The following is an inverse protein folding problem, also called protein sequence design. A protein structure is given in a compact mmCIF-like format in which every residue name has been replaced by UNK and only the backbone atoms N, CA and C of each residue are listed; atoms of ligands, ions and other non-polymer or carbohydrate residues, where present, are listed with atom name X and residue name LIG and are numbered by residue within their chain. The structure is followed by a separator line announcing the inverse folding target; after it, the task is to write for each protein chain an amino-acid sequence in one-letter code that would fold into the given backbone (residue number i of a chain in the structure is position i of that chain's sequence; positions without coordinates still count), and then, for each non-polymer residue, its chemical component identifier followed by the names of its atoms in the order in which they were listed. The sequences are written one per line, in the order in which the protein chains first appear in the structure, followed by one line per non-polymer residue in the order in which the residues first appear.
data_IF_575604297064
#
_entry.id   IF_575604297064
#
_cell.length_a   1.000
_cell.length_b   1.000
_cell.length_c   1.000
_cell.angle_alpha   90.00
_cell.angle_beta   90.00
_cell.angle_gamma   90.00
#
_symmetry.space_group_name_H-M   'P 1'
#
loop_
_entity.id
_entity.type
_entity.pdbx_description
1 polymer ?
#
# COMPACT_ATOMS: atom_id res chain seq x y z
N UNK A 1 -10.93 25.73 15.58
CA UNK A 1 -10.13 24.54 14.28
C UNK A 1 -9.63 23.42 14.67
N UNK A 2 -10.42 22.24 13.45
CA UNK A 2 -9.65 20.97 14.32
C UNK A 2 -8.15 20.38 14.17
N UNK A 3 -7.71 21.50 12.96
CA UNK A 3 -5.95 20.90 13.27
C UNK A 3 -5.36 21.39 14.12
N UNK A 4 -6.03 21.85 15.10
CA UNK A 4 -5.34 22.20 16.75
C UNK A 4 -5.55 21.45 17.58
N UNK A 5 -6.41 20.13 17.20
CA UNK A 5 -7.13 19.34 17.87
C UNK A 5 -6.09 18.18 17.33
N UNK A 6 -5.55 17.73 16.22
CA UNK A 6 -5.11 16.66 15.67
C UNK A 6 -6.18 15.96 14.81
N UNK A 7 -6.74 16.50 14.66
CA UNK A 7 -7.57 16.28 13.40
C UNK A 7 -7.40 16.97 11.99
N UNK A 8 -7.77 16.24 10.91
CA UNK A 8 -8.09 17.22 9.41
C UNK A 8 -9.52 16.88 8.86
N UNK A 9 -9.32 18.35 8.10
CA UNK A 9 -10.87 18.28 7.39
C UNK A 9 -10.55 17.37 6.00
N UNK A 10 -11.27 16.53 5.72
CA UNK A 10 -10.83 16.04 4.00
C UNK A 10 -12.04 15.63 3.18
N UNK A 11 -12.04 16.15 1.90
CA UNK A 11 -13.03 16.17 1.41
C UNK A 11 -12.87 14.99 0.12
N UNK A 12 -14.21 14.26 -0.21
CA UNK A 12 -14.16 13.17 -0.88
C UNK A 12 -15.68 13.13 -1.66
N UNK A 13 -15.53 13.35 -2.71
CA UNK A 13 -16.82 13.03 -3.44
C UNK A 13 -17.58 14.48 -3.02
N UNK A 14 -17.26 15.61 -2.88
CA UNK A 14 -17.70 16.47 -2.54
C UNK A 14 -18.47 16.64 -0.57
N UNK A 15 -18.49 15.39 0.03
CA UNK A 15 -18.63 15.65 1.59
C UNK A 15 -17.40 15.27 2.25
N UNK A 16 -17.62 16.35 3.12
CA UNK A 16 -16.39 16.26 4.41
C UNK A 16 -16.25 15.93 5.41
N UNK A 17 -14.95 14.96 5.28
CA UNK A 17 -14.83 13.95 6.38
C UNK A 17 -13.83 14.30 7.70
N UNK A 18 -13.37 13.64 9.20
CA UNK A 18 -12.66 14.18 9.68
C UNK A 18 -11.86 12.88 9.72
N UNK A 19 -10.33 13.16 9.48
CA UNK A 19 -9.59 12.15 9.51
C UNK A 19 -8.76 12.62 10.50
N UNK A 20 -7.50 12.00 10.89
CA UNK A 20 -6.50 12.00 11.79
C UNK A 20 -5.48 12.86 11.40
N UNK A 21 -4.87 14.15 12.35
CA UNK A 21 -3.34 14.34 11.79
C UNK A 21 -2.31 13.87 12.47
N UNK A 22 -1.69 12.96 11.54
CA UNK A 22 -0.75 12.03 12.08
C UNK A 22 0.36 13.33 12.24
N UNK A 23 0.98 13.89 11.46
CA UNK A 23 1.97 15.22 11.89
C UNK A 23 2.06 15.80 13.29
N UNK A 24 0.44 15.92 13.46
CA UNK A 24 0.19 16.97 14.72
C UNK A 24 0.74 15.77 15.83
N UNK A 25 0.50 14.75 15.47
CA UNK A 25 0.88 13.69 17.06
C UNK A 25 2.32 13.42 16.69
N UNK A 26 2.54 13.44 16.34
CA UNK A 26 4.37 13.00 15.48
C UNK A 26 4.83 14.73 16.19
N UNK A 27 4.49 15.59 16.01
CA UNK A 27 5.16 17.21 17.12
C UNK A 27 4.77 16.83 18.00
N UNK A 28 3.74 16.29 18.42
CA UNK A 28 3.60 16.79 20.24
C UNK A 28 3.43 15.77 20.81
N UNK A 29 3.62 14.33 20.71
CA UNK A 29 3.96 13.52 21.11
C UNK A 29 5.03 12.19 20.78
N UNK A 30 6.03 13.11 20.00
CA UNK A 30 6.73 12.08 19.23
C UNK A 30 8.14 11.89 19.70
N UNK A 31 8.63 12.57 21.08
CA UNK A 31 9.78 12.24 21.74
C UNK A 31 9.23 11.89 23.19
N UNK A 32 7.58 11.39 23.46
CA UNK A 32 7.43 10.57 24.20
C UNK A 32 6.99 9.58 24.51
N UNK A 33 6.73 8.82 22.81
CA UNK A 33 6.29 7.75 22.63
C UNK A 33 7.77 6.35 22.18
N UNK A 34 7.34 5.66 22.30
CA UNK A 34 8.48 4.53 22.33
C UNK A 34 9.06 4.74 20.62
N UNK A 35 10.51 4.36 20.35
CA UNK A 35 10.97 4.84 18.86
C UNK A 35 10.12 3.62 18.29
N UNK A 36 9.76 2.70 18.18
CA UNK A 36 8.83 2.17 17.09
C UNK A 36 7.54 2.80 17.22
N UNK A 37 7.03 3.40 17.87
CA UNK A 37 6.13 3.98 17.86
C UNK A 37 6.58 5.55 17.17
N UNK A 38 7.26 6.34 17.13
CA UNK A 38 7.88 7.20 16.57
C UNK A 38 8.07 7.01 15.23
N UNK A 39 8.81 6.12 14.70
CA UNK A 39 9.22 5.68 13.51
C UNK A 39 7.24 5.43 12.69
N UNK A 40 6.32 4.48 13.38
CA UNK A 40 5.36 4.75 12.77
C UNK A 40 4.49 5.56 12.39
N UNK A 41 4.83 6.70 13.53
CA UNK A 41 4.18 7.98 13.17
C UNK A 41 4.59 8.39 12.38
N UNK A 42 6.11 8.82 11.83
CA UNK A 42 6.84 9.07 10.53
C UNK A 42 6.61 8.75 9.44
N UNK A 43 6.38 7.46 9.21
CA UNK A 43 6.00 6.48 8.28
C UNK A 43 4.50 7.22 7.65
N UNK A 44 3.85 7.33 8.65
CA UNK A 44 2.38 7.76 8.47
C UNK A 44 1.79 9.11 8.11
N UNK A 45 2.73 10.19 8.84
CA UNK A 45 2.89 11.22 8.71
C UNK A 45 3.54 11.57 7.20
N UNK A 46 4.58 10.90 6.90
CA UNK A 46 5.10 11.12 5.19
C UNK A 46 3.83 10.72 4.12
N UNK A 47 3.19 10.02 4.84
CA UNK A 47 2.19 9.04 3.19
C UNK A 47 0.79 10.14 3.42
N UNK A 48 0.56 10.53 4.43
CA UNK A 48 -0.69 11.28 4.67
C UNK A 48 -0.75 13.13 3.62
N UNK A 49 0.94 12.90 3.28
CA UNK A 49 1.03 14.29 2.32
C UNK A 49 0.58 14.40 1.35
N UNK A 50 0.12 12.65 0.82
CA UNK A 50 -0.40 12.50 -0.62
C UNK A 50 -1.01 11.78 -0.13
N UNK A 51 -2.53 11.72 -1.21
CA UNK A 51 -3.13 10.71 -1.42
C UNK A 51 -3.27 9.68 -2.07
N UNK A 52 -3.71 8.71 -1.37
CA UNK A 52 -3.32 7.08 -1.68
C UNK A 52 -4.35 6.88 -2.64
N UNK A 53 -5.60 6.85 -2.23
CA UNK A 53 -6.48 6.92 -3.25
C UNK A 53 -7.87 8.11 -3.36
N UNK A 54 -8.66 7.61 -4.33
CA UNK A 54 -9.67 8.71 -4.80
C UNK A 54 -11.63 7.95 -5.87
N UNK A 55 -12.61 7.57 -4.89
CA UNK A 55 -13.33 7.01 -5.76
C UNK A 55 -12.57 5.20 -6.26
N UNK A 56 -11.76 5.04 -5.62
CA UNK A 56 -11.34 3.55 -5.87
C UNK A 56 -10.22 3.62 -6.91
N UNK A 57 -9.77 4.91 -7.00
CA UNK A 57 -8.34 4.94 -8.10
C UNK A 57 -6.96 5.39 -7.19
N UNK A 58 -6.32 4.60 -7.73
CA UNK A 58 -4.91 5.06 -7.25
C UNK A 58 -4.36 6.34 -7.40
N UNK A 59 -4.04 7.44 -6.86
CA UNK A 59 -3.41 8.77 -6.66
C UNK A 59 -1.86 9.29 -6.59
N UNK A 60 -1.27 7.89 -6.38
CA UNK A 60 0.07 7.80 -6.64
C UNK A 60 0.62 6.95 -7.66
N UNK A 61 2.06 7.04 -8.34
CA UNK A 61 2.07 6.20 -9.12
C UNK A 61 2.75 4.80 -8.35
N UNK A 62 2.59 4.21 -9.21
CA UNK A 62 2.90 2.40 -8.94
C UNK A 62 4.40 2.18 -8.20
N UNK A 63 4.98 2.84 -8.42
CA UNK A 63 6.61 2.81 -7.73
C UNK A 63 6.48 3.47 -6.54
N UNK A 64 5.47 4.27 -5.82
CA UNK A 64 5.67 4.81 -4.99
C UNK A 64 4.84 3.42 -4.18
N UNK A 65 3.55 3.14 -4.56
CA UNK A 65 3.21 1.96 -3.60
C UNK A 65 4.32 1.08 -3.58
N UNK A 66 5.04 0.41 -4.50
CA UNK A 66 6.18 -0.22 -3.96
C UNK A 66 7.11 0.24 -3.28
N UNK A 67 7.77 1.29 -2.96
CA UNK A 67 8.57 1.95 -2.11
C UNK A 67 7.39 1.93 -0.70
N UNK A 68 6.65 2.34 -0.66
CA UNK A 68 5.50 1.70 0.69
C UNK A 68 5.68 0.50 1.17
N UNK A 69 5.36 -0.36 0.32
CA UNK A 69 5.53 -2.14 0.85
C UNK A 69 6.78 -2.20 1.32
N UNK A 70 8.07 -1.47 0.79
CA UNK A 70 9.52 -1.82 1.32
C UNK A 70 9.78 -1.29 2.38
N UNK A 71 9.17 -0.36 2.64
CA UNK A 71 9.29 0.54 3.75
C UNK A 71 8.00 -0.19 5.26
N UNK A 72 7.13 -0.64 4.65
CA UNK A 72 5.91 -1.35 5.74
C UNK A 72 6.80 -2.89 6.55
N UNK A 73 7.21 -3.31 5.19
CA UNK A 73 7.80 -4.58 5.25
C UNK A 73 9.29 -4.92 6.44
N UNK A 74 10.07 -3.77 6.26
CA UNK A 74 11.18 -3.13 6.98
C UNK A 74 10.61 -2.93 8.57
N UNK A 75 9.79 -2.12 8.50
CA UNK A 75 9.18 -1.76 9.85
C UNK A 75 9.10 -2.91 10.12
N UNK A 76 7.80 -4.01 10.22
CA UNK A 76 7.53 -5.04 10.79
C UNK A 76 8.72 -6.19 11.14
N UNK A 77 9.48 -6.14 10.31
CA UNK A 77 10.44 -6.87 10.63
C UNK A 77 11.42 -6.05 11.77
N UNK A 78 12.23 -5.17 11.75
CA UNK A 78 12.60 -3.91 12.42
C UNK A 78 11.99 -4.07 13.88
N UNK A 79 10.55 -4.53 14.20
CA UNK A 79 9.89 -3.92 14.76
C UNK A 79 8.65 -5.47 15.44
N UNK A 80 9.23 -6.55 15.82
CA UNK A 80 8.44 -7.38 15.50
C UNK A 80 7.46 -7.75 16.58
N UNK A 81 7.60 -6.85 18.02
CA UNK A 81 6.84 -6.74 19.42
C UNK A 81 6.16 -5.04 19.37
N UNK A 82 5.68 -4.68 18.42
CA UNK A 82 5.56 -3.30 17.86
C UNK A 82 3.84 -3.46 18.51
N UNK A 83 3.59 -2.80 19.39
CA UNK A 83 2.13 -2.29 19.72
C UNK A 83 0.89 -2.42 18.85
N UNK A 84 1.14 -1.84 18.24
CA UNK A 84 0.06 -1.51 16.65
C UNK A 84 0.89 -2.38 15.73
N UNK A 85 1.25 -3.45 16.17
CA UNK A 85 1.57 -4.09 14.87
C UNK A 85 0.35 -4.38 13.66
N UNK A 86 -0.48 -4.70 13.98
CA UNK A 86 -1.62 -4.85 13.35
C UNK A 86 -2.31 -3.95 12.22
N UNK A 87 -1.91 -3.02 12.85
CA UNK A 87 -2.34 -1.47 11.97
C UNK A 87 -0.90 -1.37 11.26
N UNK A 88 0.18 -1.76 11.06
CA UNK A 88 1.54 -1.65 10.39
C UNK A 88 1.09 -2.78 9.45
N UNK A 89 0.94 -3.95 9.83
CA UNK A 89 0.64 -4.99 8.98
C UNK A 89 -0.66 -4.82 8.23
N UNK A 90 -1.95 -3.88 8.53
CA UNK A 90 -3.00 -3.36 7.45
C UNK A 90 -2.54 -2.72 6.59
N UNK A 91 -1.21 -1.29 6.62
CA UNK A 91 -0.76 -0.87 5.48
C UNK A 91 0.41 -1.68 4.27
N UNK A 92 0.57 -2.56 4.89
CA UNK A 92 1.56 -3.54 4.27
C UNK A 92 1.17 -4.25 3.30
N UNK A 93 0.09 -4.80 3.81
CA UNK A 93 -1.25 -5.49 3.15
C UNK A 93 -2.12 -4.62 1.97
N UNK A 94 -2.51 -3.79 2.65
CA UNK A 94 -3.08 -3.12 1.51
C UNK A 94 -2.24 -2.30 0.41
N UNK A 95 -1.24 -1.79 0.70
CA UNK A 95 -0.11 -1.53 -0.35
C UNK A 95 0.23 -2.94 -1.41
N UNK A 96 0.40 -4.01 -1.02
CA UNK A 96 0.77 -5.13 -1.43
C UNK A 96 0.09 -5.28 -2.35
N UNK A 97 -1.24 -5.38 -1.61
CA UNK A 97 -2.54 -6.25 -2.60
C UNK A 97 -3.09 -5.48 -3.79
N UNK A 98 -3.12 -3.85 -3.03
CA UNK A 98 -2.91 -2.85 -4.64
C UNK A 98 -2.03 -2.76 -5.59
N UNK A 99 -0.60 -3.13 -4.82
CA UNK A 99 0.26 -3.33 -5.60
C UNK A 99 0.19 -4.49 -6.93
N UNK A 100 -0.67 -5.76 -6.64
CA UNK A 100 -0.66 -6.63 -7.47
C UNK A 100 -2.15 -6.79 -8.13
N UNK A 101 -3.34 -6.25 -7.45
CA UNK A 101 -4.17 -6.42 -8.35
C UNK A 101 -5.01 -4.96 -9.13
N UNK A 102 -4.27 -4.10 -8.11
CA UNK A 102 -5.02 -2.49 -8.76
C UNK A 102 -6.37 -2.10 -7.62
N UNK A 103 -6.81 -1.70 -8.02
CA UNK A 103 -8.10 -0.97 -7.73
C UNK A 103 -9.36 -0.70 -8.93
N UNK A 104 -10.36 -0.73 -8.38
CA UNK A 104 -11.61 -0.56 -9.70
C UNK A 104 -11.14 0.56 -10.78
N UNK A 105 -11.33 1.58 -10.48
CA UNK A 105 -10.96 2.66 -11.54
C UNK A 105 -9.36 3.04 -11.34
N UNK A 106 -8.44 1.91 -11.34
CA UNK A 106 -6.97 1.50 -11.38
C UNK A 106 -6.30 0.25 -11.53
N UNK A 107 -6.89 -0.31 -12.46
CA UNK A 107 -6.50 -1.79 -12.32
C UNK A 107 -5.71 -2.35 -12.36
N UNK A 108 -4.69 -3.77 -12.16
CA UNK A 108 -3.63 -3.67 -12.71
C UNK A 108 -3.71 -4.22 -13.97
N UNK A 109 -4.80 -4.85 -14.66
CA UNK A 109 -5.15 -6.19 -15.54
C UNK A 109 -6.21 -4.83 -16.56
N UNK A 110 -6.02 -4.84 -17.68
CA UNK A 110 -6.62 -4.34 -18.84
C UNK A 110 -7.77 -4.97 -18.70
N UNK A 111 -9.30 -4.93 -19.65
CA UNK A 111 -10.46 -5.51 -19.79
C UNK A 111 -10.23 -6.30 -20.35
N UNK A 112 -9.14 -6.97 -21.44
CA UNK A 112 -8.90 -7.90 -22.17
C UNK A 112 -8.27 -9.07 -21.38
N UNK A 113 -7.97 -8.62 -19.74
CA UNK A 113 -7.43 -9.82 -18.90
C UNK A 113 -5.60 -9.68 -18.83
N UNK A 114 -5.28 -8.44 -19.62
CA UNK A 114 -3.79 -8.36 -20.11
C UNK A 114 -2.91 -7.40 -18.56
N UNK A 115 -2.08 -7.60 -18.10
CA UNK A 115 -1.41 -7.05 -17.19
C UNK A 115 -0.71 -5.82 -18.27
N UNK A 116 -1.01 -4.52 -17.26
CA UNK A 116 -0.92 -2.99 -17.89
C UNK A 116 0.50 -3.08 -17.68
N UNK A 117 0.92 -2.18 -18.94
CA UNK A 117 2.37 -1.77 -19.39
C UNK A 117 2.89 -1.44 -18.22
N UNK A 118 2.54 -0.13 -17.62
CA UNK A 118 2.61 0.66 -16.61
C UNK A 118 3.08 -0.15 -15.52
N UNK A 119 1.99 -0.96 -15.08
CA UNK A 119 1.94 -1.70 -13.94
C UNK A 119 3.14 -2.79 -14.03
N UNK A 120 3.67 -3.40 -14.87
CA UNK A 120 4.61 -4.31 -15.32
C UNK A 120 5.91 -3.79 -15.39
N UNK A 121 6.00 -2.48 -16.11
CA UNK A 121 7.48 -1.95 -15.66
C UNK A 121 7.61 -0.97 -14.54
N UNK A 122 6.82 -0.68 -13.74
CA UNK A 122 6.77 -0.90 -11.97
C UNK A 122 7.27 -1.86 -11.49
N UNK A 123 6.57 -2.96 -12.09
CA UNK A 123 7.51 -4.51 -11.47
C UNK A 123 8.68 -4.71 -11.51
N UNK A 124 9.36 -4.35 -12.83
CA UNK A 124 10.58 -5.03 -13.52
C UNK A 124 11.13 -3.96 -12.30
N UNK A 125 11.50 -2.42 -12.50
CA UNK A 125 11.87 -1.73 -11.70
C UNK A 125 12.17 -2.53 -10.18
N UNK A 126 10.89 -2.26 -9.45
CA UNK A 126 10.69 -2.86 -8.07
C UNK A 126 11.50 -3.90 -7.79
N UNK A 127 11.71 -4.75 -9.31
CA UNK A 127 12.78 -6.50 -8.65
C UNK A 127 13.81 -6.06 -9.12
N UNK A 128 14.33 -5.04 -9.68
CA UNK A 128 15.14 -4.40 -9.94
C UNK A 128 16.11 -3.96 -8.74
N UNK A 129 15.56 -3.19 -7.89
CA UNK A 129 16.15 -2.26 -6.62
C UNK A 129 15.81 -2.77 -5.27
N UNK A 130 14.57 -3.65 -5.47
CA UNK A 130 14.09 -4.64 -3.63
C UNK A 130 14.01 -6.20 -3.88
N UNK A 131 14.95 -6.52 -5.24
CA UNK A 131 14.02 -8.12 -5.71
C UNK A 131 14.79 -8.86 -4.60
N UNK A 132 15.88 -8.25 -3.73
CA UNK A 132 16.13 -9.60 -2.49
C UNK A 132 15.49 -9.60 -1.07
N UNK A 133 14.75 -8.38 -1.11
CA UNK A 133 13.45 -8.27 0.13
C UNK A 133 12.75 -9.15 0.10
N UNK A 134 12.26 -9.23 1.23
CA UNK A 134 11.08 -10.20 1.25
C UNK A 134 9.74 -10.36 0.47
N UNK A 135 9.02 -8.68 -0.02
CA UNK A 135 8.37 -8.31 -0.76
C UNK A 135 8.84 -8.42 -2.28
N UNK A 136 10.13 -8.60 -2.59
CA UNK A 136 10.85 -8.75 -3.77
C UNK A 136 10.69 -10.04 -4.16
N UNK A 137 10.94 -10.94 -3.23
CA UNK A 137 10.63 -12.69 -3.52
C UNK A 137 9.41 -12.80 -3.97
N UNK A 138 8.45 -12.33 -3.24
CA UNK A 138 7.15 -12.61 -3.74
C UNK A 138 6.25 -12.45 -5.02
N UNK A 139 6.78 -11.27 -4.78
CA UNK A 139 6.55 -10.62 -6.32
C UNK A 139 7.16 -10.83 -7.75
N UNK A 140 8.33 -11.64 -7.27
CA UNK A 140 9.24 -12.02 -8.34
C UNK A 140 8.28 -13.78 -8.00
N UNK A 141 7.82 -14.06 -7.60
CA UNK A 141 7.36 -15.56 -7.50
C UNK A 141 5.89 -15.17 -8.52
N UNK A 142 5.25 -13.89 -8.07
CA UNK A 142 4.27 -13.55 -8.69
C UNK A 142 4.55 -13.39 -10.25
N UNK A 143 5.39 -12.39 -11.09
CA UNK A 143 5.80 -12.23 -12.04
C UNK A 143 6.37 -13.50 -12.50
N UNK A 144 6.93 -14.60 -12.20
CA UNK A 144 7.06 -15.71 -13.28
C UNK A 144 5.63 -16.56 -13.11
N UNK A 145 4.89 -16.24 -12.79
CA UNK A 145 3.70 -17.08 -12.50
C UNK A 145 2.83 -16.53 -13.33
N UNK A 146 2.87 -14.81 -13.65
CA UNK A 146 1.98 -14.27 -14.46
C UNK A 146 2.99 -14.47 -16.15
N UNK A 147 4.31 -14.80 -16.40
CA UNK A 147 5.38 -14.91 -17.51
C UNK A 147 4.12 -16.43 -18.19
N UNK A 148 4.50 -17.34 -17.19
CA UNK A 148 3.66 -19.05 -17.37
C UNK A 148 2.25 -18.71 -18.20
N UNK A 149 1.84 -17.39 -17.63
CA UNK A 149 0.36 -17.49 -17.95
C UNK A 149 0.52 -16.26 -18.91
N UNK A 150 1.28 -15.80 -19.40
CA UNK A 150 1.34 -15.10 -20.61
C UNK A 150 1.13 -13.63 -20.43
N UNK A 151 1.00 -13.52 -19.41
CA UNK A 151 0.74 -11.91 -18.42
C UNK A 151 -0.56 -11.67 -18.53
N UNK A 152 -1.57 -12.90 -18.15
CA UNK A 152 -2.70 -13.24 -17.94
C UNK A 152 -3.13 -12.88 -16.63
N UNK A 153 -4.32 -12.04 -16.18
CA UNK A 153 -4.96 -12.38 -15.10
C UNK A 153 -5.61 -13.28 -14.42
N UNK A 154 -7.13 -13.33 -14.06
CA UNK A 154 -8.36 -14.24 -13.79
C UNK A 154 -7.89 -15.09 -12.83
N UNK A 155 -7.79 -16.82 -13.24
CA UNK A 155 -7.52 -18.06 -12.13
C UNK A 155 -6.52 -17.75 -11.30
N UNK A 156 -5.23 -17.62 -12.37
CA UNK A 156 -4.10 -17.78 -11.73
C UNK A 156 -3.83 -16.70 -10.90
N UNK A 157 -3.99 -15.59 -11.04
CA UNK A 157 -3.99 -14.06 -9.73
C UNK A 157 -4.52 -15.19 -8.73
N UNK A 158 -6.09 -15.04 -8.88
CA UNK A 158 -7.03 -15.59 -7.60
C UNK A 158 -6.26 -16.72 -6.66
N UNK A 159 -5.47 -17.60 -7.18
CA UNK A 159 -5.11 -18.96 -6.90
C UNK A 159 -3.72 -18.31 -5.81
N UNK A 160 -2.73 -17.45 -6.71
CA UNK A 160 -1.78 -16.60 -6.17
C UNK A 160 -2.32 -15.95 -4.64
N UNK A 161 -3.02 -15.44 -5.07
CA UNK A 161 -3.86 -14.20 -3.72
C UNK A 161 -4.08 -15.39 -2.80
N UNK A 162 -5.32 -16.64 -2.89
CA UNK A 162 -4.97 -17.42 -1.95
C UNK A 162 -4.17 -18.24 -1.14
N UNK A 163 -3.07 -18.84 -2.05
CA UNK A 163 -1.75 -19.21 -2.08
C UNK A 163 -1.20 -18.77 -0.43
N UNK A 164 -0.91 -17.13 -0.66
CA UNK A 164 -0.40 -16.36 0.02
C UNK A 164 -1.45 -15.71 1.34
N UNK A 165 -2.52 -16.14 0.99
CA UNK A 165 -3.45 -15.01 1.60
C UNK A 165 -3.40 -13.81 1.97
N UNK A 166 -3.26 -13.54 0.74
CA UNK A 166 -3.53 -11.93 -0.35
C UNK A 166 -5.03 -11.96 -0.42
N UNK A 167 -5.63 -10.73 -0.64
CA UNK A 167 -6.74 -10.14 -0.91
C UNK A 167 -6.83 -10.05 -2.09
N UNK A 168 -7.63 -9.37 -3.04
CA UNK A 168 -8.34 -8.50 -3.96
C UNK A 168 -8.67 -7.37 -3.27
N UNK A 169 -8.05 -5.97 -4.10
CA UNK A 169 -8.37 -4.82 -4.06
C UNK A 169 -9.50 -4.12 -4.64
N UNK A 170 -9.97 -5.21 -5.64
CA UNK A 170 -11.31 -4.94 -6.52
C UNK A 170 -12.50 -5.27 -5.84
N UNK A 171 -13.51 -3.83 -5.92
CA UNK A 171 -14.82 -3.93 -4.91
C UNK A 171 -14.25 -3.41 -3.95
N UNK A 172 -13.01 -3.09 -3.40
CA UNK A 172 -12.87 -2.54 -2.04
C UNK A 172 -12.73 -0.96 -2.17
N UNK A 173 -13.22 -0.31 -1.11
CA UNK A 173 -12.73 1.01 -0.52
C UNK A 173 -11.51 1.24 0.31
N UNK A 174 -10.66 1.87 -0.60
CA UNK A 174 -8.98 1.46 -0.32
C UNK A 174 -9.39 3.45 0.91
N UNK A 175 -8.24 2.81 2.42
CA UNK A 175 -8.24 4.03 2.86
C UNK A 175 -7.84 5.44 1.78
N UNK A 176 -8.13 6.66 2.04
CA UNK A 176 -7.71 7.40 1.18
C UNK A 176 -6.34 8.15 1.43
N UNK A 177 -5.67 7.67 2.24
CA UNK A 177 -3.96 8.47 2.74
C UNK A 177 -3.70 7.38 3.31
#
# INVERSE_FOLDING_TARGET
MLDRHGFALTVTEGNPFVDENVAFFLRKFGSLVTPAMRKYLVLRSTEQQTRFSEDARLEIPWDSVGERIVSWDRFLTDHQDFLWHDAASFWYHVYLETYLTGMDNSRAFTDGDSLDGNVRRSYERFLTKHGSTRPGRLLREYVDMLRKNQFRGGTSVDGFLRDHKLHTMLGVQPPLR
#
